data_IF_742792460614
#
_entry.id   IF_742792460614
#
_cell.length_a   1.000
_cell.length_b   1.000
_cell.length_c   1.000
_cell.angle_alpha   90.00
_cell.angle_beta   90.00
_cell.angle_gamma   90.00
#
_symmetry.space_group_name_H-M   'P 1'
#
loop_
_entity.id
_entity.type
_entity.pdbx_description
1 polymer ?
#
# COMPACT_ATOMS: atom_id res chain seq x y z
N UNK A 1 -1.17 -18.88 -23.04
CA UNK A 1 -0.31 -18.26 -23.76
C UNK A 1 0.84 -18.89 -22.52
N UNK A 2 2.01 -19.51 -23.19
CA UNK A 2 2.65 -20.22 -21.56
C UNK A 2 3.69 -19.06 -21.66
N UNK A 3 3.74 -18.47 -20.16
CA UNK A 3 4.51 -17.73 -19.93
C UNK A 3 5.95 -18.17 -19.83
N UNK A 4 6.75 -17.24 -20.00
CA UNK A 4 8.39 -17.38 -20.18
C UNK A 4 8.70 -17.54 -18.78
N UNK A 5 9.77 -18.49 -18.25
CA UNK A 5 10.64 -19.02 -17.44
C UNK A 5 10.65 -17.49 -16.56
N UNK A 6 11.44 -15.86 -17.32
CA UNK A 6 11.79 -15.52 -16.17
C UNK A 6 10.82 -14.59 -16.15
N UNK A 7 9.10 -14.54 -17.11
CA UNK A 7 8.18 -13.83 -16.57
C UNK A 7 7.21 -14.56 -15.44
N UNK A 8 7.28 -15.97 -15.43
CA UNK A 8 6.72 -16.93 -13.98
C UNK A 8 7.37 -16.23 -12.80
N UNK A 9 9.28 -16.27 -12.98
CA UNK A 9 10.05 -15.95 -11.36
C UNK A 9 9.28 -14.94 -11.02
N UNK A 10 9.25 -13.39 -11.70
CA UNK A 10 8.89 -12.46 -11.86
C UNK A 10 7.40 -12.26 -10.99
N UNK A 11 6.76 -12.97 -11.75
CA UNK A 11 5.05 -12.74 -11.32
C UNK A 11 5.19 -13.70 -9.91
N UNK A 12 6.22 -14.62 -9.33
CA UNK A 12 6.51 -15.61 -7.90
C UNK A 12 7.08 -14.50 -7.41
N UNK A 13 7.56 -13.72 -7.34
CA UNK A 13 8.28 -12.74 -6.72
C UNK A 13 7.16 -11.72 -6.04
N UNK A 14 6.35 -11.57 -7.44
CA UNK A 14 5.30 -10.28 -7.03
C UNK A 14 4.35 -10.98 -5.63
N UNK A 15 4.03 -12.18 -6.15
CA UNK A 15 3.20 -12.67 -5.29
C UNK A 15 3.69 -13.15 -3.79
N UNK A 16 5.12 -13.61 -3.72
CA UNK A 16 5.68 -13.86 -2.62
C UNK A 16 5.41 -12.49 -1.28
N UNK A 17 5.92 -11.49 -2.36
CA UNK A 17 6.06 -10.19 -1.67
C UNK A 17 4.71 -9.76 -1.36
N UNK A 18 3.49 -9.85 -2.02
CA UNK A 18 2.00 -9.62 -1.45
C UNK A 18 1.64 -10.31 -0.28
N UNK A 19 1.66 -11.40 -0.79
CA UNK A 19 1.17 -12.65 0.66
C UNK A 19 2.42 -12.08 2.05
N UNK A 20 3.16 -11.78 1.83
CA UNK A 20 4.52 -11.09 3.15
C UNK A 20 3.85 -9.46 3.60
N UNK A 21 3.51 -9.02 2.73
CA UNK A 21 2.56 -7.53 2.86
C UNK A 21 1.33 -7.35 3.51
N UNK A 22 1.14 -8.77 3.00
CA UNK A 22 -0.45 -8.98 3.60
C UNK A 22 -0.46 -9.58 5.32
N UNK A 23 0.52 -10.38 5.33
CA UNK A 23 0.69 -10.87 7.01
C UNK A 23 1.28 -9.58 7.41
N UNK A 24 2.16 -8.84 7.50
CA UNK A 24 2.69 -8.06 7.87
C UNK A 24 2.08 -6.98 8.23
N UNK A 25 0.82 -6.29 6.91
CA UNK A 25 -0.46 -4.99 7.61
C UNK A 25 -1.25 -6.45 8.24
N UNK A 26 -1.38 -7.07 8.46
CA UNK A 26 -2.07 -8.16 9.63
C UNK A 26 -1.38 -7.80 11.31
N UNK A 27 0.22 -8.12 11.13
CA UNK A 27 0.56 -8.35 12.51
C UNK A 27 0.65 -6.86 13.10
N UNK A 28 0.32 -5.93 12.27
CA UNK A 28 1.10 -4.58 12.47
C UNK A 28 -0.30 -3.95 12.82
N UNK A 29 -1.61 -4.39 12.00
CA UNK A 29 -2.78 -3.72 12.67
C UNK A 29 -3.28 -4.67 14.30
N UNK A 30 -3.04 -5.88 14.47
CA UNK A 30 -3.15 -6.57 15.86
C UNK A 30 -2.43 -5.76 16.87
N UNK A 31 -0.85 -5.53 16.44
CA UNK A 31 0.15 -5.09 17.19
C UNK A 31 -0.49 -3.47 17.61
N UNK A 32 -0.61 -3.07 16.67
CA UNK A 32 -1.40 -1.26 17.13
C UNK A 32 -2.70 -1.71 18.03
N UNK A 33 -3.71 -2.22 17.30
CA UNK A 33 -5.04 -2.42 18.36
C UNK A 33 -4.56 -2.96 19.92
N UNK A 34 -3.22 -3.85 20.35
CA UNK A 34 -2.73 -4.22 21.31
C UNK A 34 -1.73 -3.16 22.29
N UNK A 35 -1.54 -2.07 21.04
CA UNK A 35 -1.01 -1.07 22.00
C UNK A 35 -1.57 -0.35 22.24
N UNK A 36 -2.67 0.30 21.63
CA UNK A 36 -3.81 1.16 21.77
C UNK A 36 -4.83 0.75 23.15
N UNK A 37 -5.13 -0.64 23.40
CA UNK A 37 -5.50 -1.27 24.42
C UNK A 37 -4.70 -0.89 25.97
N UNK A 38 -3.10 -1.84 25.35
CA UNK A 38 -2.17 -1.23 26.60
C UNK A 38 -2.42 -0.29 27.13
N UNK A 39 -1.83 1.06 26.01
CA UNK A 39 -2.01 2.38 26.27
C UNK A 39 -3.62 3.06 27.54
N UNK A 40 -4.65 2.03 26.84
CA UNK A 40 -5.79 2.41 27.67
C UNK A 40 -6.02 2.23 29.11
N UNK A 41 -5.01 0.97 29.04
CA UNK A 41 -5.55 -0.02 29.80
C UNK A 41 -4.20 0.82 31.92
N UNK A 42 -3.37 0.99 30.95
CA UNK A 42 -2.33 1.22 32.44
C UNK A 42 -1.01 1.62 31.76
N UNK A 43 -0.78 3.10 31.53
CA UNK A 43 0.25 3.97 31.82
C UNK A 43 0.35 5.44 31.49
N UNK A 44 1.20 6.54 32.24
CA UNK A 44 1.41 7.84 32.05
C UNK A 44 2.45 7.05 30.62
N UNK A 45 2.11 6.83 29.72
CA UNK A 45 2.94 7.00 28.48
C UNK A 45 3.47 7.89 27.66
N UNK A 46 3.98 8.93 27.87
CA UNK A 46 4.34 10.00 27.03
C UNK A 46 4.18 9.94 25.67
N UNK A 47 3.37 11.15 25.10
CA UNK A 47 2.87 11.46 23.75
C UNK A 47 3.97 10.92 22.85
N UNK A 48 5.29 11.57 23.47
CA UNK A 48 6.20 11.37 22.13
C UNK A 48 6.05 9.69 21.91
N UNK A 49 5.64 8.60 22.38
CA UNK A 49 5.50 7.09 21.91
C UNK A 49 4.58 7.32 20.71
N UNK A 50 3.53 7.85 20.92
CA UNK A 50 2.56 7.30 19.78
C UNK A 50 3.36 8.10 18.52
N UNK A 51 3.65 9.37 18.91
CA UNK A 51 4.59 10.02 17.60
C UNK A 51 5.62 9.53 16.85
N UNK A 52 6.40 8.42 17.68
CA UNK A 52 7.09 7.31 17.65
C UNK A 52 6.37 6.24 16.22
N UNK A 53 5.81 5.41 17.23
CA UNK A 53 4.42 4.57 16.53
C UNK A 53 3.83 5.19 14.93
N UNK A 54 3.59 6.77 15.05
CA UNK A 54 3.11 6.82 13.82
C UNK A 54 4.47 7.10 12.73
N UNK A 55 5.55 7.32 12.86
CA UNK A 55 6.74 7.88 12.22
C UNK A 55 6.93 6.47 11.60
N UNK A 56 7.16 4.84 12.60
CA UNK A 56 7.39 4.05 12.33
C UNK A 56 5.99 3.38 11.06
N UNK A 57 5.06 3.02 11.54
CA UNK A 57 4.30 3.12 10.17
C UNK A 57 4.15 3.97 9.25
N UNK A 58 4.45 5.02 8.91
CA UNK A 58 4.50 5.84 8.23
C UNK A 58 6.08 5.03 7.15
N UNK A 59 7.06 5.50 7.98
CA UNK A 59 8.28 4.65 7.06
C UNK A 59 8.21 3.16 6.57
N UNK A 60 7.34 2.35 7.45
CA UNK A 60 7.12 1.07 7.01
C UNK A 60 6.15 1.18 5.57
N UNK A 61 4.86 2.21 5.40
CA UNK A 61 4.00 2.16 4.47
C UNK A 61 5.01 2.67 3.00
N UNK A 62 5.92 3.68 2.93
CA UNK A 62 6.56 4.08 2.31
C UNK A 62 7.62 3.12 2.06
N UNK A 63 8.17 2.62 2.90
CA UNK A 63 9.13 0.91 1.73
C UNK A 63 7.99 0.14 1.72
N UNK A 64 6.98 0.22 1.61
CA UNK A 64 6.11 -1.20 0.84
C UNK A 64 5.77 -0.63 -0.42
N UNK A 65 5.41 0.74 -0.43
CA UNK A 65 5.22 1.47 -1.97
C UNK A 65 6.38 1.76 -2.53
N UNK A 66 7.18 1.88 -2.13
CA UNK A 66 8.54 2.41 -2.95
C UNK A 66 8.94 0.89 -3.07
N UNK A 67 8.89 -0.42 -2.69
CA UNK A 67 9.53 -1.73 -3.01
C UNK A 67 8.80 -2.22 -4.08
N UNK A 68 7.52 -1.90 -3.98
CA UNK A 68 6.12 -2.19 -4.89
C UNK A 68 6.85 -1.30 -6.46
N UNK A 69 6.43 -0.27 -6.14
CA UNK A 69 6.97 0.50 -7.48
C UNK A 69 8.21 0.36 -8.20
N UNK A 70 9.49 0.00 -7.33
CA UNK A 70 10.59 -0.76 -8.00
C UNK A 70 10.55 -2.45 -9.11
N UNK A 71 9.83 -3.29 -8.50
CA UNK A 71 9.32 -4.28 -9.13
C UNK A 71 8.27 -3.87 -9.84
N UNK A 72 7.25 -3.00 -10.07
CA UNK A 72 6.73 -3.02 -11.51
C UNK A 72 7.60 -2.31 -12.31
N UNK A 73 8.85 -1.46 -12.20
CA UNK A 73 9.76 -0.77 -13.25
C UNK A 73 9.88 -2.01 -13.89
N UNK A 74 10.57 -3.14 -13.32
CA UNK A 74 11.12 -3.71 -13.84
C UNK A 74 10.36 -4.64 -14.85
N UNK A 75 9.06 -4.93 -14.65
CA UNK A 75 8.02 -5.42 -15.68
C UNK A 75 7.38 -4.80 -16.50
N UNK A 76 7.21 -3.28 -16.66
CA UNK A 76 7.16 -2.04 -17.88
C UNK A 76 7.83 -1.78 -18.48
N UNK A 77 8.07 -2.65 -19.80
CA UNK A 77 9.12 -2.24 -20.98
C UNK A 77 8.84 -0.89 -21.74
N UNK A 78 7.42 -0.43 -21.84
CA UNK A 78 6.86 0.86 -22.36
C UNK A 78 7.62 2.07 -22.11
N UNK A 79 8.21 2.68 -22.35
CA UNK A 79 8.76 4.22 -21.84
C UNK A 79 7.71 5.05 -20.97
N UNK A 80 6.11 5.17 -22.19
CA UNK A 80 5.02 5.72 -21.79
C UNK A 80 4.36 5.21 -20.41
N UNK A 81 4.22 3.87 -20.61
CA UNK A 81 3.80 3.15 -19.20
C UNK A 81 4.72 3.41 -18.00
N UNK A 82 6.04 3.55 -18.20
CA UNK A 82 6.71 3.56 -17.00
C UNK A 82 6.81 5.15 -16.72
N UNK A 83 6.67 6.20 -17.58
CA UNK A 83 6.36 7.30 -16.73
C UNK A 83 5.25 7.55 -16.08
N UNK A 84 3.59 7.02 -16.79
CA UNK A 84 2.44 6.86 -16.16
C UNK A 84 2.61 6.14 -14.72
N UNK A 85 3.65 4.89 -14.15
CA UNK A 85 3.72 4.33 -13.47
C UNK A 85 4.55 5.20 -12.32
N UNK A 86 5.40 6.15 -12.43
CA UNK A 86 6.24 7.15 -11.88
C UNK A 86 5.41 8.16 -11.26
N UNK A 87 4.51 8.57 -12.15
CA UNK A 87 3.46 9.78 -12.08
C UNK A 87 2.53 9.22 -10.64
N UNK A 88 1.66 7.90 -11.02
CA UNK A 88 1.21 7.28 -10.25
C UNK A 88 2.14 6.88 -8.61
N UNK A 89 3.48 6.77 -8.52
CA UNK A 89 3.96 6.26 -7.11
C UNK A 89 4.23 8.09 -6.57
N UNK A 90 4.61 8.86 -7.49
CA UNK A 90 4.40 10.67 -7.07
C UNK A 90 3.18 10.74 -6.72
N UNK A 91 1.98 10.24 -6.78
CA UNK A 91 0.35 10.79 -6.60
C UNK A 91 0.30 10.44 -5.27
N UNK A 92 0.74 8.73 -4.97
CA UNK A 92 0.67 8.20 -3.87
C UNK A 92 1.29 8.72 -2.93
N UNK A 93 2.42 9.10 -3.22
CA UNK A 93 3.57 9.94 -2.44
C UNK A 93 2.96 11.42 -1.67
N UNK A 94 2.31 11.66 -2.68
CA UNK A 94 2.00 13.15 -2.24
C UNK A 94 0.77 12.83 -1.13
N UNK A 95 -0.30 11.71 -2.08
CA UNK A 95 -1.13 11.72 -0.87
C UNK A 95 -1.22 10.63 0.83
N UNK A 96 0.13 10.38 0.77
CA UNK A 96 0.68 9.63 1.97
C UNK A 96 1.23 10.36 2.78
N UNK A 97 1.91 11.65 2.23
CA UNK A 97 2.24 12.94 2.90
C UNK A 97 1.65 13.71 3.46
N UNK A 98 0.31 13.96 3.06
CA UNK A 98 -1.22 15.09 3.46
C UNK A 98 -1.62 13.76 4.39
N UNK A 99 -1.81 12.95 4.26
CA UNK A 99 -2.12 12.03 5.90
C UNK A 99 -1.06 12.21 6.68
N UNK A 100 0.08 11.96 6.49
CA UNK A 100 1.21 11.57 7.29
C UNK A 100 1.34 13.80 8.14
N UNK A 101 1.26 14.58 7.41
CA UNK A 101 0.94 16.02 7.85
C UNK A 101 0.06 15.70 8.68
N UNK A 102 -1.19 15.47 8.23
CA UNK A 102 -2.69 15.76 9.17
C UNK A 102 -2.37 14.72 10.61
N UNK A 103 -2.08 13.43 10.54
CA UNK A 103 -1.37 12.63 11.82
C UNK A 103 -0.50 13.20 12.75
N UNK A 104 0.01 14.13 12.49
CA UNK A 104 1.15 14.66 12.97
C UNK A 104 1.30 15.95 13.70
N UNK A 105 0.81 16.69 12.57
CA UNK A 105 0.75 18.31 12.54
C UNK A 105 -1.04 18.47 13.40
N UNK A 106 -1.73 18.29 12.34
CA UNK A 106 -3.12 18.25 12.87
C UNK A 106 -3.59 17.41 14.74
N UNK A 107 -2.98 16.12 14.26
CA UNK A 107 -3.47 15.60 15.42
C UNK A 107 -2.49 16.04 16.66
N UNK A 108 -1.48 15.49 16.70
CA UNK A 108 -0.64 15.48 17.64
C UNK A 108 0.12 16.84 18.33
N UNK A 109 0.19 17.71 17.14
CA UNK A 109 0.62 19.41 17.75
C UNK A 109 -0.53 19.99 18.05
N UNK A 110 -2.05 20.00 18.07
CA UNK A 110 -2.74 20.91 17.57
C UNK A 110 -3.66 20.18 19.26
N UNK A 111 -3.97 21.21 20.17
CA UNK A 111 -4.36 21.06 21.25
C UNK A 111 -6.21 21.81 21.52
N UNK A 112 -6.35 21.91 20.19
CA UNK A 112 -8.38 21.24 19.94
C UNK A 112 -9.05 20.51 19.86
N UNK A 113 -9.98 20.13 20.01
CA UNK A 113 -10.87 18.56 19.77
C UNK A 113 -10.67 18.86 18.04
N UNK A 114 -10.72 18.15 17.49
CA UNK A 114 -10.77 18.20 16.08
C UNK A 114 -12.14 18.26 15.04
N UNK A 115 -12.07 19.30 14.20
CA UNK A 115 -13.56 19.24 13.49
C UNK A 115 -14.12 17.94 12.40
N UNK A 116 -15.04 17.57 12.51
CA UNK A 116 -15.42 16.45 11.70
C UNK A 116 -14.90 16.84 10.19
N UNK A 117 -15.24 17.96 9.85
CA UNK A 117 -14.48 18.45 8.92
C UNK A 117 -13.25 18.13 8.60
N UNK A 118 -12.53 18.55 9.03
CA UNK A 118 -10.87 18.11 8.75
C UNK A 118 -10.76 17.14 8.59
N UNK A 119 -11.08 16.23 9.10
CA UNK A 119 -11.54 14.64 9.07
C UNK A 119 -11.43 14.35 8.25
N UNK A 120 -12.99 14.67 7.59
CA UNK A 120 -13.47 14.68 5.69
C UNK A 120 -12.81 14.47 5.08
N UNK A 121 -11.65 16.19 5.13
CA UNK A 121 -11.03 16.48 3.81
C UNK A 121 -9.87 15.61 3.99
N UNK A 122 -9.37 14.83 5.27
CA UNK A 122 -7.95 14.50 4.97
C UNK A 122 -8.23 12.73 3.85
N UNK A 123 -9.83 12.32 4.57
CA UNK A 123 -10.06 11.30 3.93
C UNK A 123 -10.50 11.59 2.52
N UNK A 124 -11.15 12.56 1.88
CA UNK A 124 -11.27 12.82 1.04
C UNK A 124 -10.03 12.87 0.13
N UNK A 125 -9.06 13.78 0.76
CA UNK A 125 -7.87 13.71 -0.17
C UNK A 125 -7.18 11.88 -0.42
N UNK A 126 -7.27 11.33 0.56
CA UNK A 126 -6.66 9.72 0.67
C UNK A 126 -7.60 8.98 -0.20
N UNK A 127 -9.14 9.14 -0.41
CA UNK A 127 -9.75 8.59 -1.21
C UNK A 127 -9.57 8.70 -3.05
N UNK A 128 -9.35 10.47 -2.89
CA UNK A 128 -8.69 10.97 -4.33
C UNK A 128 -7.41 10.26 -4.85
N UNK A 129 -6.78 10.28 -3.92
CA UNK A 129 -5.12 9.78 -4.38
C UNK A 129 -5.56 7.90 -4.68
N UNK A 130 -6.40 7.22 -4.14
CA UNK A 130 -6.46 6.14 -4.10
C UNK A 130 -7.54 5.92 -5.46
N UNK A 131 -8.12 6.96 -5.59
CA UNK A 131 -9.07 6.79 -7.27
C UNK A 131 -8.20 7.44 -8.31
N UNK A 132 -7.31 8.13 -8.18
CA UNK A 132 -6.92 8.59 -9.17
C UNK A 132 -5.45 7.69 -9.49
N UNK A 133 -4.73 7.32 -8.69
CA UNK A 133 -3.97 5.66 -8.70
C UNK A 133 -4.23 4.28 -9.62
N UNK A 134 -5.57 4.46 -8.99
CA UNK A 134 -6.63 2.99 -10.00
C UNK A 134 -6.56 3.73 -11.44
N UNK A 135 -7.32 4.62 -11.48
CA UNK A 135 -7.49 5.25 -12.59
C UNK A 135 -6.20 5.15 -13.82
N UNK A 136 -4.95 5.65 -13.19
CA UNK A 136 -3.18 5.29 -13.74
C UNK A 136 -3.27 4.12 -13.74
N UNK A 137 -3.72 3.02 -12.97
CA UNK A 137 -3.73 1.68 -13.26
C UNK A 137 -4.05 1.41 -14.59
N UNK A 138 -5.28 1.67 -15.16
CA UNK A 138 -6.25 1.16 -16.16
C UNK A 138 -5.47 1.59 -17.36
N UNK A 139 -5.17 3.01 -17.52
CA UNK A 139 -4.22 3.91 -18.48
C UNK A 139 -2.82 3.07 -18.46
N UNK A 140 -2.04 2.83 -17.47
CA UNK A 140 -1.39 1.73 -18.07
C UNK A 140 -1.08 0.21 -17.95
N UNK A 141 -2.16 -0.01 -18.34
CA UNK A 141 -2.38 -1.46 -18.75
C UNK A 141 -2.69 -1.43 -20.46
N UNK A 142 -3.53 -0.57 -20.47
CA UNK A 142 -3.89 -0.21 -21.90
C UNK A 142 -2.39 0.36 -22.85
N UNK A 143 -1.10 0.46 -22.38
CA UNK A 143 0.04 1.00 -22.96
C UNK A 143 0.75 -0.11 -22.68
N UNK A 144 0.64 -1.07 -21.46
CA UNK A 144 1.85 -2.28 -21.59
C UNK A 144 1.19 -3.37 -20.82
N UNK A 145 0.66 -4.12 -21.64
CA UNK A 145 -0.35 -5.89 -20.94
C UNK A 145 0.57 -6.19 -19.91
N UNK A 146 1.89 -6.17 -19.95
CA UNK A 146 2.33 -6.43 -19.03
C UNK A 146 2.42 -6.08 -17.50
N UNK A 147 2.02 -5.12 -17.39
CA UNK A 147 1.34 -4.21 -16.58
C UNK A 147 0.37 -5.36 -15.85
N UNK A 148 0.41 -5.85 -14.40
CA UNK A 148 -0.54 -6.28 -14.01
C UNK A 148 -1.06 -5.50 -12.76
N UNK A 149 -2.58 -5.66 -12.27
CA UNK A 149 -2.85 -4.59 -11.25
C UNK A 149 -2.49 -5.77 -9.79
N UNK A 150 -3.08 -5.08 -9.15
CA UNK A 150 -3.29 -5.75 -7.27
C UNK A 150 -4.81 -6.69 -8.05
N UNK A 151 -5.40 -6.61 -8.90
CA UNK A 151 -6.56 -7.22 -8.76
C UNK A 151 -6.17 -8.33 -9.80
N UNK A 152 -5.47 -8.58 -10.49
CA UNK A 152 -4.97 -8.91 -11.75
C UNK A 152 -4.12 -10.16 -10.63
N UNK A 153 -3.31 -9.63 -10.03
CA UNK A 153 -2.46 -10.67 -9.27
C UNK A 153 -3.53 -11.05 -8.53
N UNK A 154 -4.47 -10.63 -7.80
CA UNK A 154 -5.37 -11.67 -7.27
C UNK A 154 -5.98 -13.16 -7.84
N UNK A 155 -6.75 -12.87 -9.12
CA UNK A 155 -6.71 -13.58 -9.79
C UNK A 155 -6.02 -14.66 -10.19
N UNK A 156 -4.36 -14.42 -10.60
CA UNK A 156 -3.90 -15.14 -11.20
C UNK A 156 -3.29 -16.17 -9.57
N UNK A 157 -3.39 -15.43 -8.55
CA UNK A 157 -3.72 -16.36 -7.03
C UNK A 157 -4.31 -17.65 -6.87
N UNK A 158 -5.75 -16.83 -6.90
CA UNK A 158 -6.81 -17.86 -7.11
C UNK A 158 -6.76 -18.74 -8.01
N UNK A 159 -6.56 -18.74 -8.83
CA UNK A 159 -6.46 -19.41 -9.98
C UNK A 159 -5.42 -20.60 -9.74
N UNK A 160 -4.37 -20.05 -9.30
CA UNK A 160 -3.49 -21.20 -8.59
C UNK A 160 -3.62 -21.77 -7.86
N UNK A 161 -4.41 -20.84 -6.56
CA UNK A 161 -4.60 -22.53 -5.72
C UNK A 161 -6.01 -23.14 -5.75
N UNK A 162 -6.56 -22.74 -7.21
CA UNK A 162 -7.75 -24.09 -7.41
C UNK A 162 -6.88 -24.82 -8.34
N UNK A 163 -5.60 -24.69 -9.25
CA UNK A 163 -4.87 -25.63 -9.63
C UNK A 163 -4.11 -26.68 -8.61
N UNK A 164 -3.61 -26.33 -7.41
CA UNK A 164 -3.15 -26.74 -6.82
C UNK A 164 -4.07 -27.86 -6.21
N UNK A 165 -5.32 -27.34 -5.83
CA UNK A 165 -6.65 -28.25 -5.17
C UNK A 165 -7.07 -29.27 -6.19
N UNK A 166 -6.71 -28.86 -7.59
CA UNK A 166 -7.03 -30.15 -8.37
C UNK A 166 -6.19 -30.93 -9.11
N UNK A 167 -4.97 -30.72 -8.23
CA UNK A 167 -3.64 -31.71 -8.48
C UNK A 167 -3.29 -32.51 -7.30
N UNK A 168 -4.20 -32.56 -6.41
CA UNK A 168 -4.06 -33.21 -5.26
C UNK A 168 -5.56 -33.84 -5.01
N UNK A 169 -6.16 -33.99 -5.50
CA UNK A 169 -7.36 -35.35 -5.92
C UNK A 169 -7.44 -36.16 -6.75
#
# INVERSE_FOLDING_TARGET
>A
MELSPQSKQQIDTILRFEKWTAWGFGVFVVSAIVGMLVYASYWEMPDSFILVLLLVVFAMLLSIETTRFLMWLRFVKNETARKLLTLRYTVYLIGFSAIAYYGIVVFYETTQPQTFQAFLLSQAFFWGAAYFGRWLDRIIQKHDGHYLTGEDLKLIREARDIEKEQGHG
#
